data_IF_055567002089
#
_entry.id   IF_055567002089
#
_cell.length_a   1.000
_cell.length_b   1.000
_cell.length_c   1.000
_cell.angle_alpha   90.00
_cell.angle_beta   90.00
_cell.angle_gamma   90.00
#
_symmetry.space_group_name_H-M   'P 1'
#
loop_
_entity.id
_entity.type
_entity.pdbx_description
1 polymer ?
#
# COMPACT_ATOMS: atom_id res chain seq x y z
N UNK A 1 20.68 -6.78 -1.20
CA UNK A 1 20.82 -5.63 -0.56
C UNK A 1 19.13 -5.13 0.34
N UNK A 2 18.98 -4.83 1.23
CA UNK A 2 18.12 -4.48 1.65
C UNK A 2 17.37 -2.77 1.52
N UNK A 3 16.45 -3.28 1.06
CA UNK A 3 16.10 -1.20 0.72
C UNK A 3 15.14 -1.09 1.55
N UNK A 4 14.58 -1.33 2.54
CA UNK A 4 13.69 -1.08 3.67
C UNK A 4 14.55 -0.43 5.10
N UNK A 5 16.13 -1.57 5.11
CA UNK A 5 16.79 -1.47 6.09
C UNK A 5 18.21 -1.56 5.71
N UNK A 6 18.54 -0.61 5.20
CA UNK A 6 20.04 -0.29 4.78
C UNK A 6 21.46 -1.17 5.87
N UNK A 7 21.46 -0.59 7.09
CA UNK A 7 21.91 -1.79 7.98
C UNK A 7 21.77 -3.43 8.42
N UNK A 8 21.18 -3.81 7.18
CA UNK A 8 20.39 -5.54 7.38
C UNK A 8 20.81 -5.70 5.62
N UNK A 9 21.76 -4.93 5.44
CA UNK A 9 22.55 -5.29 3.83
C UNK A 9 23.77 -5.99 4.14
N UNK A 10 23.97 -6.93 3.21
CA UNK A 10 24.70 -7.78 3.40
C UNK A 10 25.71 -8.05 1.87
N UNK A 11 27.08 -8.18 2.13
CA UNK A 11 28.22 -8.21 1.29
C UNK A 11 28.54 -9.63 0.97
N UNK A 12 28.63 -10.14 -0.20
CA UNK A 12 29.24 -11.87 -0.06
C UNK A 12 30.36 -11.34 -1.20
N UNK A 13 31.62 -11.97 -1.06
CA UNK A 13 32.54 -12.16 -1.86
C UNK A 13 33.06 -13.67 -2.16
N UNK A 14 32.93 -14.63 -3.47
CA UNK A 14 32.98 -15.99 -3.25
C UNK A 14 32.70 -16.46 -1.88
N UNK A 15 31.08 -16.75 -2.09
CA UNK A 15 30.11 -16.89 -1.11
C UNK A 15 30.71 -16.74 0.17
N UNK A 16 31.92 -15.75 0.84
CA UNK A 16 31.86 -15.23 2.45
C UNK A 16 31.12 -14.14 2.13
N UNK A 17 30.85 -14.22 3.50
CA UNK A 17 30.20 -12.89 3.98
C UNK A 17 31.51 -12.21 4.34
N UNK A 18 31.37 -10.47 3.95
CA UNK A 18 32.29 -9.55 4.16
C UNK A 18 31.98 -8.12 4.78
N UNK A 19 32.13 -7.34 5.13
CA UNK A 19 32.27 -6.08 5.67
C UNK A 19 32.95 -4.92 4.63
N UNK A 20 32.01 -4.70 3.88
CA UNK A 20 32.64 -3.56 2.60
C UNK A 20 31.37 -2.31 2.01
N UNK A 21 31.42 -1.30 2.71
CA UNK A 21 30.88 -0.34 2.60
C UNK A 21 30.66 0.40 1.48
N UNK A 22 32.04 0.01 0.90
CA UNK A 22 32.35 0.89 -0.42
C UNK A 22 31.15 0.52 -1.71
N UNK A 23 31.29 -1.50 -1.51
CA UNK A 23 30.98 -2.43 -2.45
C UNK A 23 29.38 -2.09 -2.02
N UNK A 24 28.73 -1.53 -0.75
CA UNK A 24 27.15 -1.67 -0.40
C UNK A 24 26.88 -0.87 -1.07
N UNK A 25 27.91 0.58 -1.11
CA UNK A 25 27.25 1.87 -1.55
C UNK A 25 27.00 1.62 -2.71
N UNK A 26 27.88 1.42 -3.64
CA UNK A 26 27.90 1.10 -4.90
C UNK A 26 26.98 0.01 -5.73
N UNK A 27 26.05 -1.02 -4.51
CA UNK A 27 25.17 -1.89 -5.29
C UNK A 27 23.95 -0.89 -4.92
N UNK A 28 23.97 -0.15 -4.00
CA UNK A 28 22.83 0.84 -3.71
C UNK A 28 22.74 1.62 -4.68
N UNK A 29 23.40 2.65 -5.37
CA UNK A 29 23.69 3.12 -6.71
C UNK A 29 23.41 2.60 -7.80
N UNK A 30 23.52 1.56 -8.20
CA UNK A 30 23.11 0.97 -9.06
C UNK A 30 21.78 0.20 -8.87
N UNK A 31 21.25 -0.16 -8.29
CA UNK A 31 19.86 -0.45 -7.52
C UNK A 31 18.97 0.48 -8.17
N UNK A 32 19.31 2.04 -7.37
CA UNK A 32 18.34 3.01 -7.26
C UNK A 32 18.32 3.64 -8.87
N UNK A 33 19.36 3.73 -9.58
CA UNK A 33 20.07 3.96 -11.17
C UNK A 33 19.23 3.09 -11.84
N UNK A 34 19.37 1.82 -12.03
CA UNK A 34 18.86 0.97 -12.85
C UNK A 34 17.85 0.60 -13.09
N UNK A 35 17.14 0.39 -11.76
CA UNK A 35 15.50 0.04 -11.49
C UNK A 35 14.66 1.19 -11.60
N UNK A 36 15.25 2.53 -11.42
CA UNK A 36 14.51 3.50 -12.05
C UNK A 36 13.96 3.69 -13.67
N UNK A 37 14.91 3.18 -14.20
CA UNK A 37 14.21 3.02 -15.84
C UNK A 37 13.22 1.75 -16.04
N UNK A 38 13.07 1.00 -14.89
CA UNK A 38 11.91 -0.13 -15.01
C UNK A 38 10.56 0.63 -14.28
N UNK A 39 10.59 1.08 -13.43
CA UNK A 39 10.08 1.46 -12.43
C UNK A 39 9.14 3.17 -11.61
N UNK A 40 10.12 4.12 -13.20
CA UNK A 40 10.27 5.54 -12.68
C UNK A 40 8.36 5.57 -12.78
N UNK A 41 7.65 5.15 -13.63
CA UNK A 41 6.32 5.51 -14.05
C UNK A 41 5.57 5.55 -12.63
N UNK A 42 6.02 4.54 -11.64
CA UNK A 42 5.16 4.04 -10.07
C UNK A 42 5.48 5.00 -8.86
N UNK A 43 6.89 5.94 -9.52
CA UNK A 43 7.36 6.77 -8.60
C UNK A 43 6.90 7.87 -8.65
N UNK A 44 6.16 8.60 -9.35
CA UNK A 44 5.35 9.65 -9.68
C UNK A 44 4.96 10.24 -8.82
N UNK A 45 5.02 9.59 -7.47
CA UNK A 45 4.32 10.17 -5.71
C UNK A 45 4.94 9.71 -4.67
N UNK A 46 6.01 9.27 -5.18
CA UNK A 46 7.45 9.12 -4.07
C UNK A 46 7.66 10.72 -3.22
N UNK A 47 7.52 10.40 -2.12
CA UNK A 47 8.13 11.51 -1.26
C UNK A 47 9.47 12.07 -1.47
N UNK A 48 9.39 13.75 -1.59
CA UNK A 48 10.23 14.45 -2.50
C UNK A 48 10.09 14.26 -3.89
N UNK A 49 9.14 13.98 -4.12
CA UNK A 49 8.31 14.56 -5.89
C UNK A 49 7.91 16.13 -6.19
N UNK A 50 8.46 16.28 -6.91
CA UNK A 50 7.33 18.15 -7.46
C UNK A 50 7.21 17.23 -8.89
N UNK A 51 5.49 17.44 -9.06
CA UNK A 51 4.96 17.65 -10.29
C UNK A 51 4.16 19.07 -10.90
N UNK A 52 4.41 19.27 -12.47
CA UNK A 52 4.18 20.66 -12.73
C UNK A 52 3.63 20.06 -14.65
N UNK A 53 2.56 20.28 -14.74
CA UNK A 53 2.01 20.38 -15.99
C UNK A 53 2.54 21.28 -16.88
N UNK A 54 3.79 21.59 -17.99
CA UNK A 54 4.24 22.11 -18.74
C UNK A 54 3.71 21.82 -20.07
N UNK A 55 3.75 22.92 -21.27
CA UNK A 55 3.54 22.62 -22.29
C UNK A 55 4.72 21.85 -23.31
N UNK A 56 5.10 21.31 -24.02
CA UNK A 56 5.96 20.64 -24.66
C UNK A 56 5.33 20.27 -26.37
N UNK A 57 6.26 20.81 -27.32
CA UNK A 57 5.35 20.84 -28.67
C UNK A 57 3.80 20.82 -28.78
N UNK A 58 3.36 22.08 -27.75
CA UNK A 58 2.00 22.58 -27.89
C UNK A 58 1.22 21.81 -27.47
N UNK A 59 1.42 20.64 -26.88
CA UNK A 59 1.19 19.61 -26.02
C UNK A 59 1.22 19.84 -24.17
N UNK A 60 0.25 19.19 -23.42
CA UNK A 60 1.00 18.82 -22.09
C UNK A 60 1.76 17.90 -22.02
N UNK A 61 2.61 18.16 -20.83
CA UNK A 61 3.47 17.04 -20.94
C UNK A 61 3.69 17.35 -19.17
N UNK A 62 4.06 16.17 -18.88
CA UNK A 62 4.45 16.52 -17.05
C UNK A 62 5.98 16.27 -17.02
N UNK A 63 6.09 17.59 -16.31
CA UNK A 63 7.62 17.47 -15.63
C UNK A 63 7.51 16.92 -14.09
N UNK A 64 8.32 16.24 -13.57
CA UNK A 64 8.83 15.37 -12.66
C UNK A 64 10.30 15.81 -12.07
N UNK A 65 10.69 16.17 -11.04
CA UNK A 65 11.60 16.90 -10.17
C UNK A 65 11.56 15.65 -9.08
N UNK A 66 12.66 14.74 -8.90
CA UNK A 66 12.79 14.09 -7.46
C UNK A 66 14.00 15.23 -6.43
N UNK A 67 13.44 15.66 -6.06
CA UNK A 67 14.03 16.91 -4.80
C UNK A 67 14.91 16.30 -4.13
N UNK A 68 14.19 15.06 -3.34
CA UNK A 68 15.41 13.92 -2.19
C UNK A 68 15.33 12.70 -2.66
N UNK A 69 15.60 12.27 -2.28
CA UNK A 69 15.86 10.45 -1.71
C UNK A 69 16.86 10.26 -3.50
N UNK A 70 17.05 8.78 -3.50
CA UNK A 70 18.00 8.11 -4.70
C UNK A 70 19.72 8.29 -4.28
N UNK A 71 20.40 8.28 -5.57
CA UNK A 71 21.55 8.83 -5.45
C UNK A 71 22.24 10.37 -5.91
N UNK A 72 20.68 10.69 -7.03
CA UNK A 72 20.91 12.05 -7.51
C UNK A 72 19.47 13.45 -7.42
N UNK A 73 19.48 13.70 -5.82
CA UNK A 73 18.61 14.60 -5.83
C UNK A 73 18.44 16.03 -6.78
N UNK A 74 17.38 16.23 -6.84
CA UNK A 74 17.25 17.40 -8.41
C UNK A 74 17.05 17.20 -9.73
N UNK A 75 17.32 15.51 -10.03
CA UNK A 75 17.11 15.23 -11.49
C UNK A 75 15.83 15.59 -11.42
N UNK A 76 15.73 15.99 -13.12
CA UNK A 76 13.73 16.02 -13.22
C UNK A 76 14.11 15.74 -14.90
N UNK A 77 12.77 15.02 -15.16
CA UNK A 77 12.21 14.39 -16.11
C UNK A 77 10.84 15.06 -16.99
N UNK A 78 10.75 15.42 -17.82
CA UNK A 78 9.72 15.69 -18.90
C UNK A 78 9.30 14.57 -19.10
N UNK A 79 7.87 13.58 -18.96
CA UNK A 79 7.41 12.98 -19.38
C UNK A 79 6.46 13.58 -20.83
N UNK A 80 6.61 12.51 -21.68
CA UNK A 80 5.40 12.68 -23.08
C UNK A 80 4.62 11.44 -23.02
N UNK A 81 3.70 11.63 -23.19
CA UNK A 81 2.48 10.29 -23.04
C UNK A 81 1.10 10.37 -24.46
N UNK A 82 1.27 8.96 -24.52
CA UNK A 82 -0.24 8.74 -25.26
C UNK A 82 -1.21 9.70 -25.12
N UNK A 83 -2.02 9.70 -25.51
CA UNK A 83 -3.64 9.63 -25.73
C UNK A 83 -4.66 8.56 -24.46
N UNK A 84 -3.87 7.49 -23.94
CA UNK A 84 -4.48 6.95 -23.20
C UNK A 84 -3.33 7.44 -21.88
N UNK A 85 -2.92 8.27 -21.32
CA UNK A 85 -2.31 8.43 -20.66
C UNK A 85 -0.41 7.84 -20.63
N UNK A 86 -0.16 6.82 -21.42
CA UNK A 86 0.92 5.87 -21.37
C UNK A 86 2.28 6.77 -21.64
N UNK A 87 2.99 6.65 -20.88
CA UNK A 87 4.28 7.14 -21.40
C UNK A 87 5.14 6.51 -22.95
N UNK A 88 5.36 7.56 -23.25
CA UNK A 88 6.03 7.30 -24.81
C UNK A 88 7.52 7.12 -24.72
N UNK A 89 7.55 8.26 -24.07
CA UNK A 89 9.14 9.47 -24.43
C UNK A 89 9.56 10.43 -22.81
N UNK A 90 10.41 10.29 -22.62
CA UNK A 90 11.01 11.39 -21.43
C UNK A 90 12.10 12.06 -21.89
N UNK A 91 12.76 13.19 -21.81
CA UNK A 91 13.76 14.29 -21.39
C UNK A 91 13.83 14.06 -20.27
N UNK A 92 15.51 14.55 -20.15
CA UNK A 92 16.01 14.36 -18.29
C UNK A 92 16.96 15.10 -18.41
N UNK A 93 17.19 15.85 -17.27
CA UNK A 93 18.14 16.62 -16.95
C UNK A 93 18.65 15.84 -15.46
N UNK A 94 20.07 15.32 -15.60
CA UNK A 94 20.71 14.50 -14.72
C UNK A 94 21.92 14.53 -14.35
N UNK A 95 22.30 15.25 -13.17
CA UNK A 95 23.47 15.89 -12.70
C UNK A 95 24.93 14.87 -13.12
N UNK A 96 24.42 13.39 -13.39
CA UNK A 96 25.85 12.29 -14.18
C UNK A 96 25.46 12.75 -15.64
N UNK A 97 24.87 13.14 -16.27
CA UNK A 97 24.96 13.27 -17.59
C UNK A 97 24.97 14.46 -18.06
N UNK A 98 26.02 15.26 -18.83
CA UNK A 98 26.34 16.74 -18.68
C UNK A 98 25.45 17.40 -19.96
N UNK A 99 24.49 16.37 -20.58
CA UNK A 99 23.97 17.02 -21.54
C UNK A 99 22.51 17.23 -21.19
N UNK A 100 21.49 18.73 -20.94
CA UNK A 100 20.55 18.93 -20.69
C UNK A 100 19.12 18.68 -21.54
N UNK A 101 18.49 17.68 -21.09
CA UNK A 101 17.05 17.54 -21.94
C UNK A 101 17.50 16.54 -22.98
N UNK A 102 18.34 15.06 -22.76
CA UNK A 102 18.31 13.59 -23.65
C UNK A 102 17.38 13.30 -23.27
N UNK A 103 16.68 12.70 -24.66
CA UNK A 103 15.77 12.19 -24.52
C UNK A 103 16.00 10.49 -24.07
N UNK A 104 14.54 10.10 -24.48
CA UNK A 104 15.12 8.37 -24.22
C UNK A 104 13.31 7.95 -24.88
N UNK A 105 13.12 7.01 -25.26
CA UNK A 105 11.94 5.93 -25.20
C UNK A 105 11.27 5.66 -23.75
N UNK A 106 10.23 5.35 -23.75
CA UNK A 106 9.34 4.32 -22.90
C UNK A 106 8.98 3.43 -23.90
N UNK A 107 9.36 2.09 -24.49
CA UNK A 107 9.00 1.45 -25.14
C UNK A 107 8.65 -0.67 -24.75
N UNK A 108 8.19 -1.48 -25.74
CA UNK A 108 7.78 -2.67 -25.43
C UNK A 108 7.41 -2.80 -23.67
N UNK A 109 6.21 -2.68 -23.71
CA UNK A 109 5.42 -2.07 -22.34
C UNK A 109 5.09 -3.60 -22.34
N UNK A 110 5.49 -4.81 -21.19
CA UNK A 110 4.74 -6.07 -20.93
C UNK A 110 4.07 -6.01 -19.96
N UNK A 111 3.19 -6.68 -20.13
CA UNK A 111 1.82 -6.95 -18.42
C UNK A 111 2.51 -8.22 -18.01
N UNK A 112 3.18 -8.27 -16.58
CA UNK A 112 3.64 -9.11 -16.02
C UNK A 112 2.59 -9.87 -15.07
N UNK A 113 2.71 -11.01 -14.47
CA UNK A 113 1.76 -12.09 -14.05
C UNK A 113 1.11 -11.12 -13.15
N UNK A 114 1.85 -10.33 -12.16
CA UNK A 114 1.28 -9.50 -11.37
C UNK A 114 -0.02 -8.26 -11.47
N UNK A 115 -0.12 -7.72 -13.18
CA UNK A 115 -0.91 -7.29 -13.67
C UNK A 115 -0.17 -5.71 -14.15
N UNK A 116 1.37 -5.51 -13.11
CA UNK A 116 1.97 -4.42 -13.89
C UNK A 116 2.25 -4.33 -14.83
N UNK A 117 2.09 -3.06 -15.83
CA UNK A 117 2.95 -2.49 -17.28
C UNK A 117 4.34 -2.48 -17.07
N UNK A 118 5.60 -2.60 -17.23
CA UNK A 118 6.66 -2.47 -17.56
C UNK A 118 7.39 -2.21 -19.13
N UNK A 119 8.07 -1.06 -19.07
CA UNK A 119 8.66 -1.03 -20.47
C UNK A 119 9.84 -1.68 -20.46
N UNK A 120 10.49 -2.60 -21.03
CA UNK A 120 11.28 -3.36 -20.97
C UNK A 120 12.74 -2.86 -22.29
N UNK A 121 12.40 -1.49 -23.13
CA UNK A 121 13.33 -1.32 -23.99
C UNK A 121 13.35 0.04 -23.92
N UNK A 122 14.32 0.91 -23.57
CA UNK A 122 14.72 2.41 -23.89
C UNK A 122 15.44 2.60 -25.00
N UNK A 123 15.56 3.48 -25.65
CA UNK A 123 16.12 3.92 -26.97
C UNK A 123 16.31 5.85 -26.51
N UNK A 124 17.89 6.02 -26.23
CA UNK A 124 18.34 6.94 -26.17
C UNK A 124 18.96 8.02 -27.50
N UNK A 125 18.26 9.10 -27.11
CA UNK A 125 18.57 10.06 -28.66
C UNK A 125 19.44 10.15 -29.15
N UNK A 126 20.82 9.93 -28.24
CA UNK A 126 21.88 9.98 -28.63
C UNK A 126 22.14 8.85 -28.99
N UNK A 127 23.33 8.39 -29.87
CA UNK A 127 23.31 7.29 -31.21
C UNK A 127 22.32 6.59 -31.21
N UNK A 128 21.15 6.34 -30.60
CA UNK A 128 20.38 5.58 -31.14
C UNK A 128 20.59 4.85 -30.13
N UNK A 129 21.35 4.22 -28.69
CA UNK A 129 21.74 3.57 -27.97
C UNK A 129 20.80 2.89 -27.09
N UNK A 130 20.31 1.60 -27.62
CA UNK A 130 19.15 0.57 -27.13
C UNK A 130 19.88 0.34 -25.56
N UNK A 131 18.98 0.49 -24.66
CA UNK A 131 18.89 -0.08 -23.04
C UNK A 131 17.85 -1.10 -22.59
N UNK A 132 18.33 -2.64 -22.45
CA UNK A 132 16.93 -3.56 -23.17
C UNK A 132 17.27 -3.58 -21.38
N UNK A 133 15.91 -3.66 -21.27
CA UNK A 133 16.00 -4.47 -19.60
C UNK A 133 16.04 -5.95 -19.33
N UNK A 134 16.00 -6.65 -20.38
CA UNK A 134 16.13 -7.99 -20.31
C UNK A 134 14.95 -8.62 -19.78
N UNK A 135 15.28 -10.02 -19.19
CA UNK A 135 14.15 -10.80 -18.89
C UNK A 135 13.37 -10.10 -17.67
N UNK A 136 12.09 -9.53 -17.77
CA UNK A 136 11.77 -8.90 -16.82
C UNK A 136 10.33 -9.89 -16.15
N UNK A 137 10.11 -9.79 -14.90
CA UNK A 137 9.60 -10.56 -14.29
C UNK A 137 8.86 -10.02 -13.26
N UNK A 138 7.56 -9.75 -12.68
CA UNK A 138 7.02 -9.30 -11.47
C UNK A 138 5.67 -10.23 -11.10
N UNK A 139 5.59 -10.62 -9.55
CA UNK A 139 4.78 -11.67 -9.19
C UNK A 139 4.22 -10.84 -7.95
N UNK A 140 2.91 -11.25 -7.80
CA UNK A 140 2.23 -10.93 -6.22
C UNK A 140 2.46 -11.95 -5.45
N UNK A 141 3.34 -11.52 -4.10
CA UNK A 141 2.80 -12.90 -3.07
C UNK A 141 1.75 -13.71 -2.89
N UNK A 142 2.15 -15.30 -3.09
CA UNK A 142 0.81 -16.00 -2.89
C UNK A 142 0.18 -16.07 -1.93
N UNK A 143 0.59 -15.35 -0.45
CA UNK A 143 0.06 -14.64 0.31
C UNK A 143 -1.22 -14.12 -0.10
N UNK A 144 -0.78 -12.49 -0.44
CA UNK A 144 -1.48 -11.52 -1.07
C UNK A 144 -2.76 -11.87 -2.38
N UNK A 145 -2.03 -13.28 -3.26
CA UNK A 145 -2.99 -13.75 -4.53
C UNK A 145 -4.33 -14.23 -3.37
N UNK A 146 -3.75 -15.24 -2.63
CA UNK A 146 -5.17 -16.03 -1.48
C UNK A 146 -5.87 -15.06 -0.76
N UNK A 147 -5.61 -13.92 -0.48
CA UNK A 147 -6.03 -12.74 0.57
C UNK A 147 -6.94 -12.00 -0.44
N UNK A 148 -6.52 -11.28 -1.75
CA UNK A 148 -7.50 -10.90 -2.87
C UNK A 148 -8.29 -11.80 -3.53
N UNK A 149 -8.48 -13.43 -3.11
CA UNK A 149 -9.44 -14.43 -4.18
C UNK A 149 -10.41 -14.29 -2.88
N UNK A 150 -9.80 -13.93 -1.40
CA UNK A 150 -11.07 -14.25 -0.18
C UNK A 150 -12.17 -12.97 -0.42
N UNK A 151 -11.60 -11.43 -0.45
CA UNK A 151 -11.99 -10.38 -1.12
C UNK A 151 -12.94 -10.64 -1.90
N UNK A 152 -12.14 -11.09 -3.05
CA UNK A 152 -13.13 -11.16 -4.29
C UNK A 152 -14.67 -12.12 -4.14
N UNK A 153 -14.03 -13.14 -3.35
CA UNK A 153 -15.64 -14.10 -2.77
C UNK A 153 -16.22 -13.68 -1.80
N UNK A 154 -15.52 -12.73 -0.76
CA UNK A 154 -16.62 -11.94 -0.04
C UNK A 154 -17.12 -10.58 -0.63
N UNK A 155 -17.22 -10.24 -1.82
CA UNK A 155 -17.88 -9.10 -2.60
C UNK A 155 -17.08 -7.72 -1.41
N UNK A 156 -15.95 -7.65 -1.71
CA UNK A 156 -15.03 -6.77 -0.74
C UNK A 156 -15.69 -5.16 -1.20
N UNK A 157 -15.84 -4.88 -2.64
CA UNK A 157 -16.41 -3.50 -3.18
C UNK A 157 -17.61 -3.47 -2.57
N UNK A 158 -18.76 -4.18 -2.43
CA UNK A 158 -20.29 -4.06 -2.49
C UNK A 158 -19.83 -3.51 -0.96
N UNK A 159 -18.98 -4.25 0.06
CA UNK A 159 -18.79 -4.00 1.53
C UNK A 159 -18.13 -2.70 1.98
N UNK A 160 -17.74 -1.92 0.75
CA UNK A 160 -16.48 -0.81 1.03
C UNK A 160 -17.82 0.01 0.80
N UNK A 161 -18.79 -0.04 -0.31
CA UNK A 161 -19.98 0.47 -0.21
C UNK A 161 -21.00 0.54 0.33
N UNK A 162 -20.95 -0.01 1.33
CA UNK A 162 -22.18 -0.13 2.37
C UNK A 162 -21.83 0.88 3.05
N UNK A 163 -23.14 1.69 3.78
CA UNK A 163 -22.68 2.38 4.95
C UNK A 163 -23.33 1.44 5.89
N UNK A 164 -24.94 1.28 5.73
CA UNK A 164 -25.34 0.58 7.09
C UNK A 164 -24.73 -0.54 7.29
N UNK A 165 -24.44 -0.88 8.93
CA UNK A 165 -24.42 -2.34 9.05
C UNK A 165 -25.38 -2.79 10.75
N UNK A 166 -26.23 -3.52 10.50
CA UNK A 166 -26.63 -3.89 11.74
C UNK A 166 -26.57 -5.32 11.99
N UNK A 167 -26.41 -5.89 13.01
CA UNK A 167 -26.37 -7.16 13.39
C UNK A 167 -26.45 -6.99 15.53
N UNK A 168 -26.43 -8.49 15.57
CA UNK A 168 -26.38 -8.56 17.52
C UNK A 168 -24.93 -9.72 17.10
N UNK A 169 -24.87 -9.83 18.40
CA UNK A 169 -23.48 -10.89 18.92
C UNK A 169 -24.08 -11.63 20.38
N UNK A 170 -24.14 -13.06 20.31
CA UNK A 170 -24.80 -13.57 21.29
C UNK A 170 -26.19 -13.27 21.29
N UNK A 171 -26.99 -12.66 21.13
CA UNK A 171 -27.88 -12.53 21.51
C UNK A 171 -28.30 -11.14 22.90
N UNK A 172 -27.42 -10.94 22.78
CA UNK A 172 -26.65 -10.05 24.13
C UNK A 172 -26.43 -8.90 23.68
N UNK A 173 -25.58 -8.29 23.08
CA UNK A 173 -25.47 -7.40 22.32
C UNK A 173 -25.82 -6.87 20.57
N UNK A 174 -26.23 -5.27 20.71
CA UNK A 174 -26.65 -5.31 19.63
C UNK A 174 -26.37 -3.84 18.73
N UNK A 175 -25.57 -3.97 17.60
CA UNK A 175 -25.04 -2.74 16.73
C UNK A 175 -25.69 -2.24 15.68
N UNK A 176 -25.58 -0.84 15.51
CA UNK A 176 -26.25 -0.22 14.30
C UNK A 176 -25.01 0.82 13.88
N UNK A 177 -24.47 0.38 12.96
CA UNK A 177 -22.76 1.02 12.46
C UNK A 177 -23.24 1.81 11.16
N UNK A 178 -22.83 3.24 11.28
CA UNK A 178 -22.82 3.71 10.12
C UNK A 178 -21.35 4.42 9.75
N UNK A 179 -21.02 3.97 8.72
CA UNK A 179 -19.45 3.24 8.79
C UNK A 179 -19.48 4.86 7.32
N UNK A 180 -19.92 5.80 7.31
CA UNK A 180 -19.90 6.84 6.64
C UNK A 180 -19.95 8.20 7.57
N UNK A 181 -20.64 8.04 8.81
CA UNK A 181 -20.86 9.24 10.19
C UNK A 181 -19.26 8.96 10.95
N UNK A 182 -19.22 7.65 10.80
CA UNK A 182 -18.30 6.99 12.10
C UNK A 182 -18.51 6.52 13.12
N UNK A 183 -19.98 6.43 13.37
CA UNK A 183 -20.38 6.08 14.71
C UNK A 183 -21.09 4.58 14.80
N UNK A 184 -21.27 4.19 15.85
CA UNK A 184 -21.95 2.86 15.75
C UNK A 184 -22.61 2.65 17.34
N UNK A 185 -23.94 2.88 17.16
CA UNK A 185 -24.65 2.07 18.18
C UNK A 185 -24.49 0.99 18.87
N UNK A 186 -23.63 0.96 20.09
CA UNK A 186 -23.60 0.09 20.74
C UNK A 186 -24.46 -0.75 21.66
N UNK A 187 -25.13 -1.64 21.82
CA UNK A 187 -25.91 -1.87 22.80
C UNK A 187 -26.06 -2.77 24.02
N UNK A 188 -26.50 -2.87 24.74
CA UNK A 188 -26.07 -4.18 26.36
C UNK A 188 -26.97 -3.68 27.40
N UNK A 189 -28.08 -5.18 27.57
CA UNK A 189 -29.12 -4.69 28.64
C UNK A 189 -29.45 -3.18 28.44
N UNK A 190 -29.40 -2.15 29.66
CA UNK A 190 -30.13 -0.97 29.57
C UNK A 190 -29.21 -0.10 28.98
N UNK A 191 -28.35 -0.44 28.39
CA UNK A 191 -27.48 0.92 28.14
C UNK A 191 -27.14 0.75 26.78
N UNK A 192 -27.00 1.89 25.86
CA UNK A 192 -26.14 2.00 24.87
C UNK A 192 -25.26 3.43 24.87
N UNK A 193 -24.16 3.49 23.69
CA UNK A 193 -23.19 4.09 23.44
C UNK A 193 -23.32 4.33 21.89
N UNK A 194 -23.48 5.33 21.68
CA UNK A 194 -23.54 5.56 20.46
C UNK A 194 -21.76 6.11 20.22
N UNK A 195 -20.94 5.24 19.98
CA UNK A 195 -19.74 5.12 19.68
C UNK A 195 -18.95 6.22 18.61
N UNK A 196 -18.01 7.21 18.90
CA UNK A 196 -17.43 7.59 17.52
C UNK A 196 -16.63 6.86 17.51
N UNK A 197 -15.99 6.77 16.31
CA UNK A 197 -15.27 5.12 16.29
C UNK A 197 -13.73 6.08 15.53
N UNK A 198 -13.85 7.23 15.33
CA UNK A 198 -12.29 7.83 14.72
C UNK A 198 -12.40 9.25 16.49
N UNK A 199 -13.06 9.28 16.83
CA UNK A 199 -12.69 10.68 17.96
C UNK A 199 -13.81 10.31 19.00
N UNK A 200 -13.48 9.59 20.27
CA UNK A 200 -14.28 8.91 20.90
C UNK A 200 -14.65 9.93 22.27
N UNK A 201 -14.58 11.00 22.45
CA UNK A 201 -14.68 12.15 23.12
C UNK A 201 -16.52 12.93 22.44
N UNK A 202 -16.53 12.60 21.20
CA UNK A 202 -17.63 12.96 20.39
C UNK A 202 -18.94 11.72 20.79
N UNK A 203 -18.16 10.62 21.65
CA UNK A 203 -19.43 9.66 21.72
C UNK A 203 -20.47 10.43 23.23
N UNK A 204 -21.62 8.98 23.13
CA UNK A 204 -22.76 9.96 23.74
C UNK A 204 -23.18 8.42 24.53
N UNK A 205 -24.13 8.50 25.98
CA UNK A 205 -24.24 7.51 26.69
C UNK A 205 -25.55 7.51 26.57
N UNK A 206 -26.46 6.75 27.05
CA UNK A 206 -28.05 6.23 27.08
C UNK A 206 -27.87 5.53 27.98
N UNK A 207 -29.18 5.34 29.04
CA UNK A 207 -29.35 4.38 29.95
C UNK A 207 -31.01 4.31 30.13
N UNK A 208 -31.85 3.51 29.15
CA UNK A 208 -33.10 3.55 29.24
C UNK A 208 -33.49 4.23 28.00
N UNK A 209 -32.91 4.67 26.82
CA UNK A 209 -32.72 5.69 25.88
C UNK A 209 -33.06 6.99 26.55
N UNK A 210 -32.58 7.59 27.58
CA UNK A 210 -32.30 8.73 28.11
C UNK A 210 -30.48 8.85 28.01
N UNK A 211 -30.70 10.06 27.44
CA UNK A 211 -29.51 10.26 27.34
C UNK A 211 -28.32 11.10 28.62
N UNK A 212 -27.47 10.61 28.71
CA UNK A 212 -26.53 11.21 30.02
C UNK A 212 -25.96 12.84 29.45
N UNK A 213 -25.93 13.58 30.72
CA UNK A 213 -25.43 14.95 30.19
C UNK A 213 -23.87 14.74 30.30
N UNK A 214 -23.31 14.20 31.27
CA UNK A 214 -21.94 13.80 31.25
C UNK A 214 -21.59 12.31 30.92
N UNK A 215 -20.74 11.70 29.43
CA UNK A 215 -20.66 10.49 29.20
C UNK A 215 -19.70 9.87 29.86
N UNK A 216 -19.91 8.58 30.39
CA UNK A 216 -18.89 7.81 31.29
C UNK A 216 -17.71 7.21 30.54
N UNK A 217 -16.43 7.67 30.85
CA UNK A 217 -15.42 7.06 30.15
C UNK A 217 -15.46 6.01 29.91
N UNK A 218 -15.56 5.55 30.70
CA UNK A 218 -15.75 3.51 31.19
C UNK A 218 -16.26 3.21 30.33
N UNK A 219 -17.78 3.33 30.04
CA UNK A 219 -19.04 2.93 29.27
C UNK A 219 -18.47 3.34 27.96
N UNK A 220 -18.24 4.30 27.61
CA UNK A 220 -17.26 4.32 26.03
C UNK A 220 -15.93 3.84 26.08
N UNK A 221 -15.34 3.40 26.87
CA UNK A 221 -13.92 2.50 26.53
C UNK A 221 -14.43 0.86 26.27
N UNK A 222 -15.49 0.32 27.06
CA UNK A 222 -16.10 -0.61 27.09
C UNK A 222 -16.89 -0.73 25.75
N UNK A 223 -17.99 -0.28 25.67
CA UNK A 223 -18.23 -0.06 24.24
C UNK A 223 -17.45 -0.22 22.53
N UNK A 224 -16.71 0.77 23.10
CA UNK A 224 -15.34 0.45 22.19
C UNK A 224 -14.95 -0.89 22.11
N UNK A 225 -14.34 -1.76 23.30
CA UNK A 225 -13.95 -2.65 23.21
C UNK A 225 -14.72 -3.96 23.10
N UNK A 226 -16.40 -3.55 22.88
CA UNK A 226 -16.95 -4.37 22.47
C UNK A 226 -16.77 -4.60 20.74
N UNK A 227 -17.34 -3.55 20.47
CA UNK A 227 -17.02 -3.04 19.17
C UNK A 227 -16.23 -3.61 18.47
N UNK A 228 -14.70 -3.56 18.82
CA UNK A 228 -13.95 -4.05 18.15
C UNK A 228 -13.38 -5.35 18.31
N UNK A 229 -14.01 -6.41 19.14
CA UNK A 229 -14.05 -7.44 19.20
C UNK A 229 -15.16 -8.57 18.61
N UNK A 230 -16.14 -7.98 18.70
CA UNK A 230 -17.60 -8.18 18.21
C UNK A 230 -17.78 -7.86 16.55
N UNK A 231 -17.57 -6.46 16.21
CA UNK A 231 -17.34 -6.57 14.82
C UNK A 231 -16.39 -7.24 14.13
N UNK A 232 -15.15 -7.62 14.74
CA UNK A 232 -13.90 -8.57 14.36
C UNK A 232 -14.91 -9.58 13.21
N UNK A 233 -15.29 -10.32 14.12
CA UNK A 233 -16.20 -11.79 13.53
C UNK A 233 -17.10 -11.50 12.62
N UNK A 234 -17.56 -10.23 12.26
CA UNK A 234 -18.57 -10.38 11.42
C UNK A 234 -17.47 -9.52 10.00
N UNK A 235 -16.13 -8.76 10.17
CA UNK A 235 -15.61 -8.24 9.00
C UNK A 235 -14.70 -8.44 8.87
N UNK A 236 -13.90 -9.41 9.87
CA UNK A 236 -12.17 -9.99 9.60
C UNK A 236 -11.84 -10.16 8.39
N UNK A 237 -12.83 -10.75 7.09
CA UNK A 237 -12.56 -11.09 5.87
C UNK A 237 -12.28 -9.62 4.51
N UNK A 238 -12.51 -8.97 5.31
CA UNK A 238 -12.75 -7.10 4.91
C UNK A 238 -11.65 -7.01 5.25
N UNK A 239 -10.75 -7.07 6.11
CA UNK A 239 -9.33 -6.33 6.67
C UNK A 239 -8.14 -7.32 6.23
N UNK A 240 -8.19 -7.89 5.76
CA UNK A 240 -7.25 -8.48 4.70
C UNK A 240 -5.49 -7.86 4.55
N UNK A 241 -6.14 -6.46 4.24
CA UNK A 241 -4.75 -5.73 3.75
C UNK A 241 -5.00 -4.02 4.62
N UNK A 242 -5.47 -4.07 5.77
CA UNK A 242 -5.41 -2.71 6.54
C UNK A 242 -4.23 -2.89 7.33
N UNK A 243 -3.90 -1.52 7.55
CA UNK A 243 -2.03 -1.61 8.24
C UNK A 243 -1.65 -2.35 9.37
N UNK A 244 -0.64 -2.53 8.95
CA UNK A 244 -0.35 -3.28 10.03
C UNK A 244 -0.89 -4.71 10.13
N UNK A 245 -1.12 -5.36 8.76
CA UNK A 245 -1.64 -6.30 8.94
C UNK A 245 -0.60 -7.34 8.26
N UNK A 246 0.12 -8.76 8.51
CA UNK A 246 1.12 -9.44 7.80
C UNK A 246 0.47 -10.54 7.28
N UNK A 247 0.41 -11.22 6.41
CA UNK A 247 -0.37 -11.97 5.44
C UNK A 247 1.22 -13.08 5.17
N UNK A 248 0.76 -14.64 5.22
CA UNK A 248 1.82 -15.14 4.82
C UNK A 248 0.82 -16.67 4.83
N UNK A 249 1.90 -17.94 3.69
CA UNK A 249 1.38 -19.03 3.68
C UNK A 249 1.75 -19.95 4.20
N UNK A 250 0.80 -20.60 4.77
CA UNK A 250 0.67 -21.78 5.64
C UNK A 250 0.49 -23.65 5.13
N UNK A 251 1.28 -24.39 5.49
CA UNK A 251 0.17 -25.39 5.25
C UNK A 251 -0.86 -26.67 5.78
N UNK A 252 -1.38 -26.38 5.42
CA UNK A 252 -3.01 -27.25 6.27
C UNK A 252 -3.15 -28.26 5.71
N UNK A 253 -2.91 -29.85 6.11
CA UNK A 253 -2.92 -31.05 5.06
C UNK A 253 -3.05 -31.23 3.80
N UNK A 254 -1.65 -30.34 3.58
CA UNK A 254 -1.23 -29.96 2.46
C UNK A 254 -1.47 -29.26 1.69
N UNK A 255 -2.19 -28.61 1.75
CA UNK A 255 -3.43 -27.31 1.18
C UNK A 255 -2.48 -25.98 1.56
N UNK A 256 -3.02 -25.01 0.65
CA UNK A 256 -2.30 -23.49 1.17
C UNK A 256 -3.33 -22.79 1.44
N UNK A 257 -2.71 -22.68 2.87
CA UNK A 257 -4.03 -21.58 4.18
C UNK A 257 -3.11 -20.17 4.73
N UNK A 258 -4.00 -19.30 4.55
CA UNK A 258 -3.90 -18.37 4.58
C UNK A 258 -3.52 -17.56 6.15
N UNK A 259 -2.35 -17.53 6.83
CA UNK A 259 -1.91 -17.30 7.67
C UNK A 259 -1.99 -15.56 7.89
N UNK A 260 -2.79 -14.46 8.68
CA UNK A 260 -2.84 -13.36 9.05
C UNK A 260 -2.58 -12.86 10.50
N UNK A 261 -2.13 -11.91 10.37
CA UNK A 261 -1.58 -11.46 11.66
C UNK A 261 -1.88 -10.30 11.99
N UNK A 262 -2.16 -9.36 12.98
CA UNK A 262 -2.60 -8.45 13.31
C UNK A 262 -1.39 -7.30 14.31
N UNK A 263 -0.67 -6.97 13.59
CA UNK A 263 0.95 -6.37 14.69
C UNK A 263 0.08 -4.82 15.48
N UNK A 264 -0.79 -4.81 14.78
CA UNK A 264 -1.46 -3.02 15.44
C UNK A 264 -3.08 -2.78 15.28
N UNK A 265 -3.55 -2.30 16.00
CA UNK A 265 -4.79 -2.18 15.77
C UNK A 265 -5.84 -2.87 16.90
N UNK A 266 -6.62 -2.83 17.00
CA UNK A 266 -7.87 -4.02 17.61
C UNK A 266 -7.74 -3.65 19.35
N UNK A 267 -8.19 -4.50 20.26
CA UNK A 267 -7.85 -4.70 21.46
C UNK A 267 -6.89 -5.82 21.79
N UNK A 268 -6.52 -6.57 21.57
CA UNK A 268 -5.39 -7.41 20.81
C UNK A 268 -4.60 -7.63 20.08
N UNK A 269 -3.56 -6.58 19.80
CA UNK A 269 -2.54 -6.74 19.36
C UNK A 269 -1.42 -8.08 19.10
N UNK A 270 -1.61 -8.30 18.07
CA UNK A 270 -0.64 -10.01 17.90
C UNK A 270 -1.42 -11.02 17.88
N UNK A 271 -2.27 -11.08 17.96
CA UNK A 271 -3.39 -11.88 17.10
C UNK A 271 -2.78 -12.63 15.66
N UNK A 272 -3.43 -13.79 15.71
CA UNK A 272 -2.91 -14.40 14.18
C UNK A 272 -4.33 -15.46 14.20
N UNK A 273 -4.38 -15.56 12.76
CA UNK A 273 -5.66 -16.43 12.45
C UNK A 273 -5.17 -16.96 11.19
N UNK A 274 -5.58 -18.19 10.97
CA UNK A 274 -5.28 -18.90 10.15
C UNK A 274 -6.70 -19.27 9.49
N UNK A 275 -6.69 -19.15 7.80
CA UNK A 275 -7.40 -19.00 6.98
C UNK A 275 -7.62 -20.23 6.41
N UNK A 276 -8.43 -21.46 6.56
CA UNK A 276 -8.34 -22.69 5.70
C UNK A 276 -9.67 -22.43 4.77
N UNK A 277 -9.16 -22.80 3.39
CA UNK A 277 -10.29 -22.21 2.02
C UNK A 277 -10.41 -23.63 1.62
#
# INVERSE_FOLDING_TARGET
LNTKKSEKSEVYIDDEKVVNSKILKQARDFFNNDSFWLVAPYKIFDTGTERRIVKYNDKDALLITYASGGTTPGDSYLWILDKNYMPTSFKMWVKIIPIGGLSATWSDWKTTKSGIKLSTKHTLSLFGLEIPMGKVKAENRKADILAKSILKAVKHEAYKNTRFLEWSFGGKRSFKWDKEKNIVAVSWDTIRVNLHTRNKENSAVFFNNTKQEIADPLLILKAWNIFNNDSFWLVAAHKLFEKGIVRSIQKVDGKDALLVKYRNGGSTPGDSYLWIL
#
